data_IF_110877308434
#
_entry.id   IF_110877308434
#
_cell.length_a   1.000
_cell.length_b   1.000
_cell.length_c   1.000
_cell.angle_alpha   90.00
_cell.angle_beta   90.00
_cell.angle_gamma   90.00
#
_symmetry.space_group_name_H-M   'P 1'
#
loop_
_entity.id
_entity.type
_entity.pdbx_description
1 polymer ?
#
# COMPACT_ATOMS: atom_id res chain seq x y z
N UNK A 1 -12.59 -44.94 -25.15
CA UNK A 1 -12.85 -43.75 -25.14
C UNK A 1 -11.63 -42.97 -24.53
N UNK A 2 -10.60 -42.38 -25.67
CA UNK A 2 -9.13 -41.93 -25.10
C UNK A 2 -9.29 -40.58 -24.77
N UNK A 3 -9.25 -40.64 -23.60
CA UNK A 3 -8.68 -38.75 -22.87
C UNK A 3 -7.30 -38.67 -23.81
N UNK A 4 -7.85 -37.50 -24.67
CA UNK A 4 -7.08 -36.60 -25.22
C UNK A 4 -6.09 -35.63 -24.43
N UNK A 5 -5.05 -36.25 -23.47
CA UNK A 5 -4.15 -35.59 -22.96
C UNK A 5 -3.46 -34.62 -23.89
N UNK A 6 -3.81 -33.33 -23.61
CA UNK A 6 -3.58 -32.42 -24.62
C UNK A 6 -2.05 -31.76 -24.30
N UNK A 7 -1.18 -32.03 -24.32
CA UNK A 7 -0.06 -31.18 -23.98
C UNK A 7 0.07 -30.26 -24.40
N UNK A 8 0.50 -29.42 -23.39
CA UNK A 8 0.62 -27.88 -23.42
C UNK A 8 2.14 -27.16 -24.22
N UNK A 9 1.13 -26.37 -24.79
CA UNK A 9 2.55 -25.99 -25.59
C UNK A 9 3.41 -24.72 -24.74
N UNK A 10 4.88 -24.45 -24.97
CA UNK A 10 5.52 -24.01 -24.56
C UNK A 10 4.77 -22.67 -24.86
N UNK A 11 4.38 -22.22 -26.32
CA UNK A 11 3.72 -20.80 -26.29
C UNK A 11 2.69 -20.44 -25.46
N UNK A 12 2.15 -21.07 -24.65
CA UNK A 12 1.17 -21.19 -23.82
C UNK A 12 1.23 -20.44 -22.33
N UNK A 13 2.71 -20.14 -22.11
CA UNK A 13 3.04 -19.65 -21.06
C UNK A 13 2.87 -18.06 -21.07
N UNK A 14 2.33 -17.22 -20.14
CA UNK A 14 1.85 -15.63 -20.01
C UNK A 14 3.39 -15.36 -19.78
N UNK A 15 3.62 -14.34 -20.33
CA UNK A 15 4.78 -13.43 -20.54
C UNK A 15 4.90 -12.92 -19.08
N UNK A 16 6.28 -12.95 -19.04
CA UNK A 16 6.52 -12.06 -17.60
C UNK A 16 5.93 -10.66 -16.99
N UNK A 17 5.92 -9.79 -18.03
CA UNK A 17 4.73 -8.69 -17.33
C UNK A 17 3.27 -8.82 -16.64
N UNK A 18 3.08 -10.18 -17.89
CA UNK A 18 1.53 -10.56 -17.36
C UNK A 18 1.45 -11.64 -16.19
N UNK A 19 2.63 -11.77 -15.45
CA UNK A 19 2.80 -12.98 -14.38
C UNK A 19 2.91 -11.70 -13.57
N UNK A 20 3.87 -10.48 -13.59
CA UNK A 20 4.14 -9.33 -12.71
C UNK A 20 2.37 -8.54 -12.38
N UNK A 21 1.91 -8.22 -13.50
CA UNK A 21 0.54 -7.66 -13.48
C UNK A 21 -0.59 -8.58 -12.35
N UNK A 22 -0.27 -9.79 -12.92
CA UNK A 22 -1.20 -10.71 -12.33
C UNK A 22 -0.96 -11.17 -10.24
N UNK A 23 0.75 -10.81 -9.73
CA UNK A 23 0.93 -10.69 -9.19
C UNK A 23 0.81 -9.35 -8.05
N UNK A 24 0.66 -8.63 -8.84
CA UNK A 24 0.48 -7.30 -8.32
C UNK A 24 -1.06 -6.38 -8.11
N UNK A 25 -1.91 -7.42 -8.89
CA UNK A 25 -3.55 -7.56 -8.69
C UNK A 25 -3.58 -8.18 -7.33
N UNK A 26 -3.25 -9.95 -7.26
CA UNK A 26 -3.78 -10.46 -6.25
C UNK A 26 -2.79 -9.73 -4.47
N UNK A 27 -1.62 -8.98 -4.57
CA UNK A 27 -1.28 -8.00 -3.50
C UNK A 27 -2.38 -7.17 -3.47
N UNK A 28 -3.42 -6.90 -4.14
CA UNK A 28 -4.41 -6.10 -3.87
C UNK A 28 -5.66 -7.08 -3.30
N UNK A 29 -6.31 -7.69 -3.96
CA UNK A 29 -7.19 -9.01 -3.89
C UNK A 29 -7.10 -9.00 -2.71
N UNK A 30 -6.02 -9.81 -2.30
CA UNK A 30 -6.02 -10.84 -1.01
C UNK A 30 -6.14 -10.16 -0.14
N UNK A 31 -5.54 -8.86 0.36
CA UNK A 31 -6.04 -8.12 1.63
C UNK A 31 -7.46 -7.44 1.61
N UNK A 32 -8.50 -7.25 1.06
CA UNK A 32 -9.34 -6.68 0.37
C UNK A 32 -10.59 -7.81 0.54
N UNK A 33 -10.01 -9.26 0.43
CA UNK A 33 -11.30 -9.72 0.03
C UNK A 33 -11.13 -11.27 1.02
N UNK A 34 -9.82 -11.37 1.94
CA UNK A 34 -9.50 -12.60 2.38
C UNK A 34 -9.28 -11.72 3.96
N UNK A 35 -9.27 -12.73 4.70
CA UNK A 35 -8.64 -12.83 6.22
C UNK A 35 -7.40 -12.86 6.70
N UNK A 36 -6.30 -11.83 5.91
CA UNK A 36 -4.76 -11.99 6.32
C UNK A 36 -4.23 -11.08 6.83
N UNK A 37 -4.97 -10.56 8.02
CA UNK A 37 -4.56 -9.99 8.82
C UNK A 37 -4.01 -10.99 9.79
N UNK A 38 -2.73 -10.56 10.86
CA UNK A 38 -2.34 -11.18 12.00
C UNK A 38 -3.40 -11.32 12.97
N UNK A 39 -3.62 -12.72 12.99
CA UNK A 39 -4.74 -13.15 14.11
C UNK A 39 -3.93 -13.46 15.41
N UNK A 40 -2.50 -14.59 14.96
CA UNK A 40 -2.52 -15.22 16.28
C UNK A 40 -0.86 -14.31 16.67
N UNK A 41 -0.66 -13.57 15.89
CA UNK A 41 0.62 -12.96 16.16
C UNK A 41 0.81 -11.46 16.76
N UNK A 42 1.42 -11.11 17.86
CA UNK A 42 1.05 -9.66 18.47
C UNK A 42 1.68 -8.17 17.90
N UNK A 43 1.42 -7.26 18.08
CA UNK A 43 2.35 -6.27 17.77
C UNK A 43 3.36 -5.70 18.85
N UNK A 44 3.14 -6.49 20.14
CA UNK A 44 3.19 -6.18 21.35
C UNK A 44 2.89 -4.59 22.32
N UNK A 45 2.25 -4.17 21.22
CA UNK A 45 1.53 -2.87 21.99
C UNK A 45 0.55 -2.48 22.84
N UNK A 46 0.62 -3.72 23.23
CA UNK A 46 -0.17 -4.16 24.53
C UNK A 46 0.54 -4.76 25.92
N UNK A 47 1.81 -4.24 25.41
CA UNK A 47 2.33 -4.47 26.29
C UNK A 47 2.85 -2.78 26.97
N UNK A 48 2.86 -1.76 25.83
CA UNK A 48 3.15 -0.38 25.78
C UNK A 48 2.09 0.04 26.77
N UNK A 49 1.78 0.89 27.72
CA UNK A 49 0.82 1.77 28.79
C UNK A 49 1.51 3.04 28.69
N UNK A 50 0.46 4.34 27.72
CA UNK A 50 0.51 5.38 28.41
C UNK A 50 0.15 5.79 29.77
N UNK A 51 0.64 6.05 30.36
CA UNK A 51 0.31 6.80 31.69
C UNK A 51 -0.84 8.06 31.42
N UNK A 52 -1.96 7.70 32.10
CA UNK A 52 -3.23 9.00 31.98
C UNK A 52 -2.86 9.88 32.98
N UNK A 53 -3.12 11.75 32.47
CA UNK A 53 -2.42 12.39 33.16
C UNK A 53 -4.28 12.88 33.54
N UNK A 54 -5.05 12.89 34.75
CA UNK A 54 -6.71 13.52 34.52
C UNK A 54 -6.90 14.95 34.65
N UNK A 55 -5.83 15.46 34.74
CA UNK A 55 -5.80 16.83 34.93
C UNK A 55 -4.82 17.71 34.19
N UNK A 56 -4.38 17.51 32.63
CA UNK A 56 -3.54 18.13 31.67
C UNK A 56 -3.99 19.43 32.08
N UNK A 57 -3.00 20.81 32.09
CA UNK A 57 -2.83 21.72 32.05
C UNK A 57 -2.78 22.46 30.90
N UNK A 58 -3.62 21.92 29.37
CA UNK A 58 -3.60 22.35 28.22
C UNK A 58 -4.82 22.17 27.80
N UNK A 59 -4.69 22.85 26.89
CA UNK A 59 -6.51 23.59 26.01
C UNK A 59 -5.91 22.85 24.94
N UNK A 60 -7.37 21.55 24.14
CA UNK A 60 -7.06 20.90 23.41
C UNK A 60 -6.79 21.52 22.00
N UNK A 61 -7.31 22.77 22.08
CA UNK A 61 -7.34 23.16 20.55
C UNK A 61 -5.81 24.03 19.93
N UNK A 62 -5.38 23.61 21.35
CA UNK A 62 -3.58 24.04 21.57
C UNK A 62 -2.23 22.76 20.94
N UNK A 63 -3.16 21.60 21.23
CA UNK A 63 -2.44 20.49 20.62
C UNK A 63 -1.75 20.97 19.00
N UNK A 64 -0.78 21.11 18.86
CA UNK A 64 -0.31 21.00 17.29
C UNK A 64 0.55 19.22 17.34
N UNK A 65 -0.08 18.34 16.50
CA UNK A 65 0.66 17.01 16.14
C UNK A 65 1.77 17.52 15.17
N UNK A 66 1.65 18.68 14.04
CA UNK A 66 2.63 18.38 12.72
C UNK A 66 3.97 18.73 13.22
N UNK A 67 4.71 17.63 11.96
CA UNK A 67 5.59 17.11 12.35
C UNK A 67 6.84 17.04 11.36
N UNK A 68 8.39 17.47 11.15
CA UNK A 68 9.14 17.49 10.06
C UNK A 68 10.06 16.21 10.05
N UNK A 69 9.68 15.84 9.12
CA UNK A 69 10.51 14.56 8.43
C UNK A 69 11.26 14.88 6.97
N UNK A 70 12.27 14.57 6.74
CA UNK A 70 12.96 14.64 5.60
C UNK A 70 12.97 16.21 4.77
N UNK A 71 13.11 16.99 5.37
CA UNK A 71 12.70 18.57 5.78
C UNK A 71 11.58 19.25 5.30
N UNK A 72 10.70 18.66 5.27
CA UNK A 72 9.52 18.37 4.72
C UNK A 72 8.76 18.75 5.97
N UNK A 73 7.36 19.69 5.99
CA UNK A 73 6.07 19.70 7.19
C UNK A 73 5.41 18.75 6.52
N UNK A 74 4.64 18.10 7.64
CA UNK A 74 3.61 17.39 7.64
C UNK A 74 2.88 17.71 8.74
N UNK A 75 1.43 17.91 8.48
CA UNK A 75 0.29 17.69 9.70
C UNK A 75 0.25 17.06 10.34
N UNK A 76 0.83 15.93 10.62
CA UNK A 76 0.74 14.68 11.55
C UNK A 76 1.81 13.74 11.59
N UNK A 77 2.39 13.16 12.31
CA UNK A 77 3.33 12.29 12.38
C UNK A 77 2.81 10.79 11.69
N UNK A 78 2.01 10.66 10.63
CA UNK A 78 1.61 9.95 10.06
C UNK A 78 2.24 9.52 8.03
N UNK A 79 2.23 8.22 8.34
CA UNK A 79 2.70 8.02 6.94
C UNK A 79 1.66 6.94 6.12
N UNK A 80 0.87 7.35 4.92
CA UNK A 80 0.56 5.66 4.15
C UNK A 80 1.41 5.25 4.07
N UNK A 81 2.07 4.15 4.91
CA UNK A 81 2.79 3.02 3.92
C UNK A 81 2.25 2.32 2.21
N UNK A 82 3.81 2.04 1.95
CA UNK A 82 3.68 1.35 0.30
C UNK A 82 3.33 0.12 0.38
N UNK A 83 2.01 0.51 -0.51
CA UNK A 83 1.08 -0.41 -0.69
C UNK A 83 0.58 -1.05 -1.99
N UNK A 84 1.12 -0.45 -3.18
CA UNK A 84 0.39 -1.04 -4.38
C UNK A 84 1.22 0.15 -5.72
N UNK A 85 1.24 -0.85 -7.18
CA UNK A 85 1.62 -0.07 -8.02
C UNK A 85 1.92 -1.24 -9.05
N UNK A 86 2.09 -0.94 -10.31
CA UNK A 86 1.86 -2.05 -11.28
C UNK A 86 1.03 -2.83 -12.05
N UNK A 87 -0.52 -2.61 -11.31
CA UNK A 87 -1.12 -3.10 -12.03
C UNK A 87 -2.33 -1.98 -11.98
N UNK A 88 -3.12 -2.09 -13.26
CA UNK A 88 -4.25 -0.83 -13.88
C UNK A 88 -5.21 -0.32 -12.66
N UNK A 89 -5.66 -1.03 -11.99
CA UNK A 89 -6.16 -0.57 -10.45
C UNK A 89 -5.62 0.05 -9.23
N UNK A 90 -4.02 -0.28 -9.40
CA UNK A 90 -3.22 0.34 -8.19
C UNK A 90 -3.25 1.90 -8.60
N UNK A 91 -2.92 1.88 -10.07
CA UNK A 91 -3.32 3.86 -10.10
C UNK A 91 -4.56 4.52 -9.38
N UNK A 92 -5.70 3.60 -9.73
CA UNK A 92 -6.83 4.58 -9.10
C UNK A 92 -6.76 4.24 -7.47
N UNK A 93 -6.17 3.48 -6.53
CA UNK A 93 -6.39 3.53 -5.52
C UNK A 93 -4.84 4.45 -4.99
N UNK A 94 -3.42 4.21 -5.51
CA UNK A 94 -2.87 5.77 -5.34
C UNK A 94 -3.07 6.87 -5.61
N UNK A 95 -4.02 7.11 -6.51
CA UNK A 95 -4.46 8.74 -6.93
C UNK A 95 -5.20 9.23 -5.65
N UNK A 96 -6.44 8.01 -5.06
CA UNK A 96 -7.30 8.52 -4.06
C UNK A 96 -6.28 8.87 -2.99
N UNK A 97 -5.34 7.86 -2.72
CA UNK A 97 -4.74 7.81 -1.26
C UNK A 97 -3.71 9.49 -1.56
N UNK A 98 -3.29 9.53 -2.80
CA UNK A 98 -2.72 10.97 -2.54
C UNK A 98 -3.25 11.81 -2.83
N UNK A 99 -4.48 11.95 -3.16
CA UNK A 99 -5.62 13.08 -2.79
C UNK A 99 -6.03 13.40 -1.05
N UNK A 100 -6.15 12.27 -0.66
CA UNK A 100 -6.16 12.17 0.80
C UNK A 100 -4.50 13.02 1.24
N UNK A 101 -3.77 12.43 0.78
CA UNK A 101 -2.39 13.02 1.52
C UNK A 101 -2.25 14.29 1.29
N UNK A 102 -2.27 14.62 0.09
CA UNK A 102 -2.23 16.29 0.19
C UNK A 102 -3.07 17.31 0.86
N UNK A 103 -4.43 16.57 0.75
CA UNK A 103 -5.87 17.24 1.38
C UNK A 103 -5.38 17.30 2.74
N UNK A 104 -4.59 16.59 3.44
CA UNK A 104 -4.43 16.27 5.11
C UNK A 104 -3.00 16.76 5.58
N UNK A 105 -2.05 16.72 4.59
CA UNK A 105 -0.98 16.85 4.77
C UNK A 105 -0.08 16.02 5.05
N UNK A 106 -0.10 14.42 4.47
CA UNK A 106 -0.02 13.57 4.93
C UNK A 106 1.42 13.27 4.16
N UNK A 107 2.36 12.54 4.66
CA UNK A 107 3.22 11.72 3.83
C UNK A 107 2.99 10.30 3.56
N UNK A 108 3.35 9.81 2.15
CA UNK A 108 2.99 8.63 1.38
C UNK A 108 3.77 8.18 0.87
N UNK A 109 3.87 6.60 1.14
CA UNK A 109 4.60 5.82 -0.41
C UNK A 109 4.40 5.64 -1.20
N UNK A 110 4.74 4.60 -1.95
CA UNK A 110 3.98 4.15 -3.28
C UNK A 110 4.73 3.00 -3.34
N UNK A 111 4.11 1.79 -3.41
CA UNK A 111 4.77 0.29 -3.63
C UNK A 111 5.61 0.47 -4.62
N UNK A 112 6.56 -1.22 -4.64
CA UNK A 112 7.18 -1.20 -5.14
C UNK A 112 7.52 -1.00 -6.91
N UNK A 113 8.38 -0.16 -7.32
CA UNK A 113 8.09 0.09 -8.55
C UNK A 113 8.80 -0.77 -9.56
N UNK A 114 9.50 -1.59 -8.92
CA UNK A 114 10.12 -2.84 -10.50
C UNK A 114 9.36 -2.81 -11.34
N UNK A 115 8.11 -2.99 -11.19
CA UNK A 115 7.40 -3.12 -12.49
C UNK A 115 7.17 -2.20 -13.42
N UNK A 116 7.44 -0.96 -13.45
CA UNK A 116 7.33 0.06 -13.67
C UNK A 116 8.84 0.35 -14.31
N UNK A 117 9.82 -0.18 -14.30
CA UNK A 117 11.36 -0.50 -14.71
C UNK A 117 11.35 -1.17 -15.92
N UNK A 118 9.93 -2.47 -15.76
CA UNK A 118 10.26 -3.12 -16.48
C UNK A 118 9.05 -3.07 -17.92
N UNK A 119 8.42 -2.42 -17.98
CA UNK A 119 6.83 -1.42 -18.80
C UNK A 119 6.87 -0.22 -18.76
N UNK A 120 7.19 0.38 -19.73
CA UNK A 120 6.28 2.00 -19.33
C UNK A 120 4.78 1.57 -19.44
N UNK A 121 3.92 1.46 -20.01
CA UNK A 121 2.69 0.49 -19.35
C UNK A 121 2.50 0.53 -17.82
N UNK A 122 3.42 -0.03 -16.89
CA UNK A 122 3.11 0.00 -15.77
C UNK A 122 3.44 1.05 -14.83
N UNK A 123 4.52 1.59 -15.64
CA UNK A 123 4.96 3.14 -14.72
C UNK A 123 3.76 4.10 -15.03
N UNK A 124 3.53 4.01 -15.70
CA UNK A 124 1.37 5.14 -15.78
C UNK A 124 0.96 4.52 -14.53
N UNK A 125 0.92 3.69 -13.93
CA UNK A 125 0.16 3.24 -12.66
C UNK A 125 1.00 3.98 -11.26
N UNK A 126 2.16 4.51 -11.62
CA UNK A 126 2.63 5.34 -10.61
C UNK A 126 2.62 7.03 -10.32
N UNK A 127 1.98 7.13 -11.76
CA UNK A 127 2.11 8.38 -11.98
C UNK A 127 0.76 9.14 -11.71
N UNK A 128 1.25 9.63 -10.14
CA UNK A 128 -0.01 10.23 -9.19
C UNK A 128 0.17 11.79 -9.20
#
# INVERSE_FOLDING_TARGET
MGAKNKVRNVSDRPSDIEIIKQRKREGIEIPLNNDVQAKTTSTYLEYVKLIHNALPELDYDEIDISTTFLKRKFSAPLIIDSMTGGAPEAARINGRLGELAEEYGFAMGLGSQRAGLESKELAETYSI
#
